data_IF_249640475250
#
_entry.id   IF_249640475250
#
_cell.length_a   1.000
_cell.length_b   1.000
_cell.length_c   1.000
_cell.angle_alpha   90.00
_cell.angle_beta   90.00
_cell.angle_gamma   90.00
#
_symmetry.space_group_name_H-M   'P 1'
#
loop_
_entity.id
_entity.type
_entity.pdbx_description
1 polymer ?
#
# COMPACT_ATOMS: atom_id res chain seq x y z
N UNK A 1 11.34 10.53 -16.35
CA UNK A 1 11.80 10.03 -15.02
C UNK A 1 10.59 9.37 -14.02
N UNK A 2 10.40 8.40 -14.11
CA UNK A 2 9.81 7.30 -13.66
C UNK A 2 9.07 8.02 -11.83
N UNK A 3 8.78 8.73 -11.44
CA UNK A 3 8.72 9.22 -10.19
C UNK A 3 7.51 8.81 -9.34
N UNK A 4 7.08 7.64 -9.61
CA UNK A 4 5.64 6.87 -9.70
C UNK A 4 5.31 6.33 -8.29
N UNK A 5 6.58 5.50 -7.54
CA UNK A 5 6.23 5.02 -6.38
C UNK A 5 7.42 5.61 -5.25
N UNK A 6 7.33 7.04 -5.00
CA UNK A 6 8.59 7.18 -3.86
C UNK A 6 7.01 7.24 -2.46
N UNK A 7 7.60 6.28 -1.78
CA UNK A 7 6.90 6.56 -0.19
C UNK A 7 7.05 8.08 0.51
N UNK A 8 6.31 8.74 0.67
CA UNK A 8 6.39 9.73 1.50
C UNK A 8 7.37 9.70 2.72
N UNK A 9 8.21 10.50 3.42
CA UNK A 9 8.48 10.57 4.67
C UNK A 9 7.64 10.61 5.93
N UNK A 10 7.57 10.24 6.99
CA UNK A 10 6.85 10.55 7.94
C UNK A 10 7.85 10.92 8.79
N UNK A 11 7.05 12.23 9.19
CA UNK A 11 7.87 13.32 10.75
C UNK A 11 8.25 13.09 11.87
N UNK A 12 8.85 12.94 12.73
CA UNK A 12 8.16 13.11 14.11
C UNK A 12 8.05 13.85 14.83
N UNK A 13 7.08 14.67 15.53
CA UNK A 13 6.82 15.49 15.79
C UNK A 13 7.85 15.82 17.04
N UNK A 14 8.35 17.03 16.73
CA UNK A 14 9.03 17.61 17.88
C UNK A 14 9.12 17.70 19.32
N UNK A 15 10.02 16.98 20.03
CA UNK A 15 9.80 16.84 21.52
C UNK A 15 9.53 17.93 22.10
N UNK A 16 9.06 18.14 23.43
CA UNK A 16 8.93 19.67 24.48
C UNK A 16 10.45 20.09 24.40
N UNK A 17 10.13 21.32 23.81
CA UNK A 17 11.85 22.27 23.63
C UNK A 17 12.01 22.26 22.90
N UNK A 18 12.12 21.23 21.91
CA UNK A 18 12.80 21.41 20.39
C UNK A 18 12.92 22.49 19.58
N UNK A 19 14.46 23.36 19.51
CA UNK A 19 14.68 24.40 18.63
C UNK A 19 14.26 24.28 17.27
N UNK A 20 14.64 23.06 16.96
CA UNK A 20 14.03 22.66 15.14
C UNK A 20 13.01 22.10 15.32
N UNK A 21 12.49 22.68 13.96
CA UNK A 21 11.08 22.11 13.33
C UNK A 21 11.37 22.28 12.11
N UNK A 22 10.33 21.17 11.69
CA UNK A 22 10.70 20.73 9.90
C UNK A 22 10.23 21.92 9.22
N UNK A 23 11.22 22.37 8.13
CA UNK A 23 11.10 23.10 6.85
C UNK A 23 9.84 23.35 6.43
N UNK A 24 8.87 23.58 6.03
CA UNK A 24 7.48 23.33 5.64
C UNK A 24 7.79 22.61 4.21
N UNK A 25 8.79 23.02 3.18
CA UNK A 25 8.97 21.95 2.13
C UNK A 25 9.06 20.32 2.47
N UNK A 26 9.95 19.67 3.47
CA UNK A 26 9.61 18.82 3.99
C UNK A 26 7.89 18.01 4.29
N UNK A 27 7.33 19.08 4.31
CA UNK A 27 5.85 18.84 4.62
C UNK A 27 4.60 18.68 3.18
N UNK A 28 4.94 17.40 2.54
CA UNK A 28 5.22 17.83 1.16
C UNK A 28 3.67 17.45 0.91
N UNK A 29 2.69 16.81 1.86
CA UNK A 29 1.35 16.75 2.14
C UNK A 29 0.64 17.52 2.22
N UNK A 30 0.69 18.80 2.87
CA UNK A 30 0.38 19.36 3.40
C UNK A 30 0.08 20.40 1.99
N UNK A 31 -1.43 21.27 1.58
CA UNK A 31 -1.32 22.18 0.58
C UNK A 31 -0.46 23.50 0.17
N UNK A 32 -0.62 24.39 -0.62
CA UNK A 32 0.32 25.81 -0.39
C UNK A 32 -0.60 26.45 0.39
N UNK A 33 -1.81 26.50 0.75
CA UNK A 33 -2.37 27.61 1.77
C UNK A 33 -2.03 26.87 3.24
N UNK A 34 -2.55 25.42 4.02
CA UNK A 34 -1.35 24.89 4.83
C UNK A 34 0.00 24.86 5.15
N UNK A 35 0.60 25.11 4.17
CA UNK A 35 2.02 25.68 4.04
C UNK A 35 2.31 26.70 4.91
N UNK A 36 1.80 27.70 4.01
CA UNK A 36 2.02 29.52 4.27
C UNK A 36 1.46 29.99 5.89
N UNK A 37 0.14 29.06 5.92
CA UNK A 37 0.01 28.67 7.60
C UNK A 37 0.90 28.31 8.65
N UNK A 38 0.96 27.31 8.01
CA UNK A 38 2.78 26.30 8.76
C UNK A 38 3.87 27.48 8.88
N UNK A 39 4.25 28.03 8.55
CA UNK A 39 5.48 28.72 7.83
C UNK A 39 5.09 30.31 8.53
N UNK A 40 3.65 30.87 8.34
CA UNK A 40 3.69 32.26 9.10
C UNK A 40 3.41 32.03 10.89
N UNK A 41 3.42 30.16 11.60
CA UNK A 41 3.28 30.44 12.61
C UNK A 41 4.28 29.88 12.87
N UNK A 42 5.65 29.25 12.19
CA UNK A 42 6.70 28.95 12.25
C UNK A 42 7.38 30.54 12.55
N UNK A 43 7.47 31.29 11.44
CA UNK A 43 8.07 32.90 12.11
C UNK A 43 7.94 33.24 12.72
N UNK A 44 6.66 33.41 13.22
CA UNK A 44 6.67 34.30 14.37
C UNK A 44 7.15 33.05 16.25
N UNK A 45 6.71 31.87 15.98
CA UNK A 45 7.47 31.06 16.67
C UNK A 45 9.30 31.32 16.75
N UNK A 46 9.55 31.35 16.03
CA UNK A 46 11.28 31.77 15.69
C UNK A 46 11.46 33.24 16.36
N UNK A 47 10.28 34.33 15.92
CA UNK A 47 11.11 35.43 16.19
C UNK A 47 10.50 35.77 17.85
N UNK A 48 9.48 35.12 18.45
CA UNK A 48 9.39 34.78 19.88
C UNK A 48 10.37 34.22 20.86
N UNK A 49 10.50 32.90 20.09
CA UNK A 49 11.78 32.29 20.83
C UNK A 49 12.92 33.34 20.43
N UNK A 50 13.69 33.85 19.55
CA UNK A 50 14.91 34.93 19.34
C UNK A 50 14.26 36.11 21.02
N UNK A 51 13.65 36.59 20.62
CA UNK A 51 13.30 37.55 21.44
C UNK A 51 13.23 37.16 23.02
N UNK A 52 12.83 35.91 23.63
CA UNK A 52 12.65 35.42 24.76
C UNK A 52 14.22 35.05 25.06
N UNK A 53 14.95 34.96 24.16
CA UNK A 53 16.34 34.03 24.42
C UNK A 53 16.17 32.50 25.52
N UNK A 54 16.88 32.75 26.20
CA UNK A 54 17.12 31.73 27.77
C UNK A 54 16.37 32.01 28.64
N UNK A 55 15.63 33.34 28.65
CA UNK A 55 14.92 34.08 30.28
C UNK A 55 13.78 32.99 29.87
N UNK A 56 13.09 32.81 31.40
CA UNK A 56 11.88 32.30 31.37
C UNK A 56 10.62 33.16 31.52
N UNK A 57 10.01 32.95 30.78
CA UNK A 57 8.73 33.73 30.62
C UNK A 57 8.47 34.31 31.45
N UNK A 58 8.28 34.52 32.94
CA UNK A 58 7.93 35.09 33.95
C UNK A 58 9.08 36.47 34.31
N UNK A 59 10.58 36.29 33.28
CA UNK A 59 11.22 37.66 33.70
C UNK A 59 11.51 38.06 32.56
N UNK A 60 10.21 38.07 31.04
CA UNK A 60 10.53 38.41 29.60
C UNK A 60 9.89 39.50 30.25
N UNK A 61 10.39 40.83 29.72
CA UNK A 61 10.10 42.52 29.88
C UNK A 61 9.04 42.83 28.82
N UNK A 62 7.89 41.89 28.15
CA UNK A 62 6.83 42.28 26.78
C UNK A 62 6.66 43.69 26.34
N UNK A 63 7.27 44.66 27.46
CA UNK A 63 6.98 46.39 26.45
C UNK A 63 8.64 46.28 25.83
N UNK A 64 9.81 45.73 25.55
CA UNK A 64 10.60 45.68 24.60
C UNK A 64 10.06 44.86 23.50
N UNK A 65 9.02 44.00 23.58
CA UNK A 65 9.01 43.40 22.52
C UNK A 65 8.44 43.93 21.38
N UNK A 66 8.89 44.22 19.96
CA UNK A 66 9.06 44.44 18.32
C UNK A 66 8.09 43.54 18.02
N UNK A 67 6.66 43.80 17.26
CA UNK A 67 6.06 43.07 17.06
C UNK A 67 6.91 42.66 15.24
N UNK A 68 6.16 41.50 14.67
CA UNK A 68 6.66 41.55 13.38
C UNK A 68 5.54 42.70 12.51
N UNK A 69 6.01 43.20 11.30
CA UNK A 69 4.99 43.90 10.52
C UNK A 69 3.64 43.07 10.12
N UNK A 70 2.68 44.43 10.20
CA UNK A 70 1.16 43.81 10.31
C UNK A 70 0.75 42.46 11.56
N UNK A 71 1.50 42.08 12.47
CA UNK A 71 1.40 42.07 13.38
C UNK A 71 0.92 42.48 14.92
N UNK A 72 0.15 41.11 15.89
CA UNK A 72 -0.08 41.70 16.77
C UNK A 72 0.28 41.86 18.03
N UNK A 73 0.60 43.30 18.84
CA UNK A 73 1.71 43.81 19.88
C UNK A 73 1.01 43.19 21.16
N UNK A 74 1.92 42.18 21.45
CA UNK A 74 1.83 41.46 22.76
C UNK A 74 2.38 42.57 24.32
N UNK A 75 1.62 43.15 24.90
CA UNK A 75 2.08 44.05 26.02
C UNK A 75 2.25 43.65 27.50
N UNK A 76 2.39 41.73 27.82
CA UNK A 76 2.19 41.08 28.70
C UNK A 76 2.86 39.83 28.52
N UNK A 77 3.74 39.48 29.39
CA UNK A 77 4.53 38.03 29.47
C UNK A 77 3.71 37.13 29.45
N UNK A 78 2.46 36.87 30.19
CA UNK A 78 1.47 35.85 30.14
C UNK A 78 0.70 36.22 28.48
N UNK A 79 0.50 36.97 27.63
CA UNK A 79 0.33 37.18 26.34
C UNK A 79 1.41 36.38 25.03
N UNK A 80 2.64 36.75 25.40
CA UNK A 80 3.73 36.33 24.48
C UNK A 80 3.51 34.89 24.61
N UNK A 81 3.90 34.12 25.89
CA UNK A 81 3.68 32.67 26.44
C UNK A 81 2.86 32.38 25.74
N UNK A 82 1.40 32.72 26.05
CA UNK A 82 0.24 32.29 25.28
C UNK A 82 0.31 31.97 23.95
N UNK A 83 1.09 33.13 23.51
CA UNK A 83 1.18 33.12 21.60
C UNK A 83 2.02 31.78 21.48
N UNK A 84 3.52 31.70 22.09
CA UNK A 84 4.59 30.97 21.75
C UNK A 84 4.11 29.80 21.87
N UNK A 85 3.25 29.26 22.87
CA UNK A 85 2.22 27.89 23.32
C UNK A 85 1.10 27.25 22.45
N UNK A 86 0.74 28.17 21.71
CA UNK A 86 -0.16 28.18 20.73
C UNK A 86 0.52 28.06 19.14
N UNK A 87 1.92 28.65 18.65
CA UNK A 87 2.26 28.16 17.35
C UNK A 87 2.67 27.08 17.60
N UNK A 88 3.23 26.59 18.97
CA UNK A 88 3.67 25.49 19.09
C UNK A 88 2.84 23.96 18.75
N UNK A 89 1.46 24.65 18.73
CA UNK A 89 0.36 23.31 19.30
C UNK A 89 0.39 22.84 17.75
N UNK A 90 -0.18 24.28 17.24
CA UNK A 90 -0.79 24.81 15.36
C UNK A 90 0.21 24.03 14.60
N UNK A 91 1.54 24.01 14.83
CA UNK A 91 2.69 23.67 13.79
C UNK A 91 2.85 22.01 14.17
N UNK A 92 2.53 21.39 15.75
CA UNK A 92 2.25 19.86 15.98
C UNK A 92 1.24 19.19 14.99
N UNK A 93 -0.18 19.96 15.33
CA UNK A 93 -1.11 19.81 14.38
C UNK A 93 -0.94 19.71 12.67
N UNK A 94 -0.22 20.57 12.15
CA UNK A 94 0.19 20.39 10.73
C UNK A 94 0.99 19.48 11.05
N UNK A 95 1.90 19.26 11.33
CA UNK A 95 3.25 17.75 11.04
C UNK A 95 1.84 16.00 11.11
N UNK A 96 1.00 16.86 12.29
CA UNK A 96 0.40 15.22 12.26
C UNK A 96 -0.85 15.32 11.20
N UNK A 97 -1.09 16.29 10.48
CA UNK A 97 -1.74 16.57 9.38
C UNK A 97 -1.23 15.62 8.17
N UNK A 98 -0.13 16.39 7.91
CA UNK A 98 0.34 15.86 6.94
C UNK A 98 1.12 14.33 7.40
N UNK A 99 1.32 14.00 8.69
CA UNK A 99 1.40 12.35 8.55
C UNK A 99 0.32 11.74 8.45
N UNK A 100 -0.71 11.80 8.64
CA UNK A 100 -2.23 11.39 8.44
C UNK A 100 -2.63 11.10 6.85
N UNK A 101 -1.99 12.12 5.95
CA UNK A 101 -2.10 11.79 4.62
C UNK A 101 -1.24 11.12 4.07
N UNK A 102 0.18 11.24 4.81
CA UNK A 102 1.41 10.45 4.25
C UNK A 102 1.41 8.91 4.39
N UNK A 103 0.38 8.64 5.40
CA UNK A 103 0.27 7.42 6.09
C UNK A 103 -1.06 6.62 4.81
N UNK A 104 -1.92 7.37 4.51
CA UNK A 104 -2.89 7.19 3.86
C UNK A 104 -2.30 6.90 2.27
N UNK A 105 -1.35 7.54 1.25
CA UNK A 105 -0.88 7.69 0.27
C UNK A 105 -0.04 6.51 0.49
N UNK A 106 0.91 6.08 1.30
CA UNK A 106 2.20 5.28 1.79
C UNK A 106 1.01 3.75 1.43
N UNK A 107 0.12 3.58 2.37
CA UNK A 107 -0.73 2.57 1.83
C UNK A 107 -1.37 2.22 0.88
N UNK A 108 -1.87 3.15 0.02
CA UNK A 108 -1.79 3.34 -1.42
C UNK A 108 -0.94 2.67 -2.35
N UNK A 109 0.41 2.99 -2.62
CA UNK A 109 1.63 2.60 -3.05
C UNK A 109 2.05 1.40 -2.90
N UNK A 110 1.87 1.08 -1.59
CA UNK A 110 2.24 -0.03 -1.03
C UNK A 110 1.05 -1.41 -1.99
N UNK A 111 -0.25 -1.07 -1.45
CA UNK A 111 -1.26 -1.92 -2.21
C UNK A 111 -1.14 -1.91 -3.61
N UNK A 112 -0.64 -0.98 -4.58
CA UNK A 112 -0.48 -0.87 -5.78
C UNK A 112 0.73 -1.72 -6.55
N UNK A 113 1.59 -1.52 -5.40
CA UNK A 113 2.74 -2.12 -5.93
C UNK A 113 2.42 -3.58 -5.30
N UNK A 114 1.84 -4.51 -4.48
CA UNK A 114 1.58 -5.51 -4.22
C UNK A 114 0.66 -6.50 -5.00
N UNK A 115 -0.01 -5.61 -5.71
CA UNK A 115 -0.88 -5.92 -6.79
C UNK A 115 -0.35 -6.08 -8.46
N UNK A 116 0.59 -5.01 -8.65
CA UNK A 116 2.00 -5.45 -9.59
C UNK A 116 2.41 -6.80 -9.68
N UNK A 117 3.02 -6.82 -8.21
CA UNK A 117 3.70 -7.95 -8.09
C UNK A 117 2.84 -9.28 -8.14
N UNK A 118 1.86 -9.00 -7.70
CA UNK A 118 1.28 -10.23 -8.50
C UNK A 118 0.78 -10.38 -9.89
N UNK A 119 0.31 -9.40 -10.38
CA UNK A 119 -0.23 -9.11 -11.78
C UNK A 119 1.24 -10.16 -12.22
N UNK A 120 2.81 -9.90 -12.21
CA UNK A 120 3.93 -10.15 -12.82
C UNK A 120 3.94 -11.64 -12.11
N UNK A 121 3.53 -12.21 -10.93
CA UNK A 121 3.59 -14.17 -10.90
C UNK A 121 3.15 -14.50 -11.51
N UNK A 122 1.59 -14.13 -11.81
CA UNK A 122 0.42 -14.80 -12.81
C UNK A 122 0.82 -15.02 -14.39
N UNK A 123 1.37 -13.55 -14.64
CA UNK A 123 2.27 -13.38 -16.20
C UNK A 123 3.24 -14.72 -16.29
N UNK A 124 4.28 -14.48 -15.43
CA UNK A 124 5.28 -16.07 -15.00
C UNK A 124 4.65 -17.29 -15.43
N UNK A 125 3.49 -17.55 -13.69
CA UNK A 125 2.97 -18.64 -14.23
C UNK A 125 2.26 -19.06 -15.57
N UNK A 126 1.86 -18.45 -16.09
CA UNK A 126 0.96 -19.04 -17.42
C UNK A 126 1.88 -18.57 -18.58
N UNK A 127 2.96 -18.00 -18.95
CA UNK A 127 4.37 -18.38 -19.45
C UNK A 127 4.75 -19.76 -19.58
N UNK A 128 4.86 -20.71 -17.85
CA UNK A 128 5.71 -21.97 -17.70
C UNK A 128 4.49 -22.76 -18.06
N UNK A 129 3.21 -22.69 -17.79
CA UNK A 129 2.38 -23.56 -18.65
C UNK A 129 2.29 -23.49 -20.04
N UNK A 130 2.27 -22.44 -21.02
CA UNK A 130 2.57 -22.62 -22.45
C UNK A 130 4.18 -23.17 -22.68
N UNK A 131 4.30 -22.74 -21.99
CA UNK A 131 6.14 -23.97 -22.56
C UNK A 131 5.73 -25.58 -22.06
N UNK A 132 5.46 -25.30 -21.38
CA UNK A 132 5.03 -27.18 -20.62
C UNK A 132 4.00 -28.04 -21.84
N UNK A 133 3.20 -26.89 -22.30
CA UNK A 133 2.10 -27.25 -23.49
C UNK A 133 3.01 -27.73 -24.59
N UNK A 134 4.07 -26.77 -25.35
CA UNK A 134 4.76 -26.82 -26.28
C UNK A 134 5.36 -27.80 -26.17
N UNK A 135 5.99 -28.38 -24.59
CA UNK A 135 7.14 -29.30 -25.00
C UNK A 135 5.84 -30.44 -24.76
N UNK A 136 5.01 -30.57 -24.46
CA UNK A 136 4.35 -31.77 -24.84
C UNK A 136 3.77 -32.12 -25.96
N UNK A 137 3.52 -31.10 -27.18
CA UNK A 137 2.52 -31.13 -27.97
C UNK A 137 3.85 -32.13 -29.03
N UNK A 138 5.19 -31.26 -28.82
CA UNK A 138 6.57 -31.85 -29.52
C UNK A 138 6.71 -32.87 -29.14
N UNK A 139 6.47 -33.48 -28.19
CA UNK A 139 7.08 -35.24 -27.14
C UNK A 139 6.22 -36.11 -27.96
N UNK A 140 4.90 -35.58 -28.29
CA UNK A 140 3.66 -36.22 -29.10
C UNK A 140 3.53 -36.26 -30.44
N UNK A 141 3.97 -35.19 -31.21
CA UNK A 141 4.98 -35.34 -32.24
C UNK A 141 5.59 -36.22 -33.10
N UNK A 142 6.45 -36.12 -31.87
CA UNK A 142 7.72 -36.63 -32.40
C UNK A 142 7.54 -38.93 -32.21
N UNK A 143 6.48 -39.28 -31.45
CA UNK A 143 5.98 -40.25 -31.19
C UNK A 143 5.20 -40.92 -32.15
N UNK A 144 4.44 -40.52 -33.28
CA UNK A 144 3.60 -40.71 -34.22
C UNK A 144 4.62 -40.91 -35.33
N UNK A 145 5.81 -40.14 -35.12
CA UNK A 145 6.65 -40.73 -37.07
C UNK A 145 7.26 -42.05 -36.50
N UNK A 146 7.70 -42.56 -35.38
CA UNK A 146 8.32 -43.90 -34.98
C UNK A 146 7.38 -45.22 -35.23
N UNK A 147 6.20 -45.12 -35.80
CA UNK A 147 4.70 -46.16 -36.16
C UNK A 147 4.49 -46.43 -37.03
N UNK A 148 4.70 -45.59 -38.61
CA UNK A 148 4.55 -45.77 -39.74
C UNK A 148 5.55 -46.77 -40.39
N UNK A 149 5.97 -47.92 -40.18
CA UNK A 149 7.10 -48.28 -40.16
C UNK A 149 6.84 -50.24 -39.78
N UNK A 150 5.76 -50.45 -39.04
CA UNK A 150 5.58 -51.90 -38.50
C UNK A 150 4.34 -52.44 -39.02
N UNK A 151 3.58 -51.62 -39.99
CA UNK A 151 2.25 -52.29 -40.71
C UNK A 151 1.56 -52.92 -41.97
N UNK A 152 2.61 -53.74 -42.25
CA UNK A 152 2.42 -54.61 -43.59
C UNK A 152 2.54 -55.65 -42.65
N UNK A 153 2.06 -56.65 -42.17
CA UNK A 153 1.16 -57.92 -41.47
C UNK A 153 0.28 -58.58 -40.66
N UNK A 154 -0.89 -58.45 -41.17
CA UNK A 154 -1.77 -59.34 -40.26
C UNK A 154 -3.33 -58.53 -40.54
N UNK A 155 -3.69 -58.66 -41.44
CA UNK A 155 -5.14 -58.94 -41.96
C UNK A 155 -5.38 -60.64 -41.48
N UNK A 156 -6.33 -60.79 -40.51
CA UNK A 156 -7.33 -61.66 -40.68
C UNK A 156 -7.65 -62.25 -39.04
N UNK A 157 -8.51 -62.59 -38.80
CA UNK A 157 -9.63 -63.26 -37.88
C UNK A 157 -9.44 -62.37 -36.16
N UNK A 158 -10.54 -61.75 -36.06
CA UNK A 158 -11.73 -63.00 -35.49
C UNK A 158 -12.86 -61.74 -35.16
N UNK A 159 -13.98 -62.47 -35.54
CA UNK A 159 -15.24 -61.72 -35.40
C UNK A 159 -16.01 -62.76 -34.15
N UNK A 160 -16.62 -61.77 -33.29
CA UNK A 160 -17.43 -62.68 -32.42
C UNK A 160 -17.65 -62.83 -30.51
N UNK A 161 -18.49 -62.62 -30.22
CA UNK A 161 -18.78 -63.14 -29.09
C UNK A 161 -17.91 -62.17 -27.72
N UNK A 162 -18.81 -61.61 -27.07
CA UNK A 162 -19.92 -61.88 -25.65
C UNK A 162 -19.97 -60.70 -25.15
N UNK A 163 -21.64 -60.59 -25.01
CA UNK A 163 -22.60 -59.60 -24.46
C UNK A 163 -22.51 -59.81 -22.91
N UNK A 164 -22.50 -59.02 -22.38
CA UNK A 164 -23.68 -59.05 -20.89
C UNK A 164 -22.08 -59.22 -19.74
N UNK A 165 -21.80 -58.01 -19.15
CA UNK A 165 -22.18 -57.46 -17.94
C UNK A 165 -21.96 -55.74 -16.81
N UNK A 166 -23.32 -55.43 -16.70
CA UNK A 166 -23.65 -54.61 -15.67
C UNK A 166 -22.89 -53.36 -15.35
N UNK A 167 -23.33 -52.59 -16.16
CA UNK A 167 -23.76 -51.32 -15.00
C UNK A 167 -23.92 -51.45 -13.54
N UNK A 168 -23.55 -51.18 -12.89
CA UNK A 168 -23.76 -50.74 -11.63
C UNK A 168 -22.36 -49.65 -10.90
N UNK A 169 -21.13 -49.81 -11.41
CA UNK A 169 -20.42 -48.30 -10.83
C UNK A 169 -20.05 -47.50 -10.84
N UNK A 170 -20.94 -47.12 -12.17
CA UNK A 170 -20.69 -45.59 -12.48
C UNK A 170 -21.68 -44.30 -11.61
N UNK A 171 -22.96 -45.38 -11.16
CA UNK A 171 -23.58 -44.58 -10.85
C UNK A 171 -23.44 -44.19 -8.94
N UNK A 172 -22.78 -44.97 -8.43
CA UNK A 172 -22.14 -44.73 -7.11
C UNK A 172 -21.09 -43.39 -7.23
N UNK A 173 -20.14 -43.78 -8.30
CA UNK A 173 -19.14 -42.43 -8.17
C UNK A 173 -19.71 -41.12 -8.31
N UNK A 174 -20.84 -41.26 -9.50
CA UNK A 174 -21.79 -40.02 -9.84
C UNK A 174 -22.42 -38.93 -8.24
N UNK A 175 -23.04 -40.11 -7.55
CA UNK A 175 -23.75 -39.96 -6.23
C UNK A 175 -22.65 -38.87 -5.04
N UNK A 176 -21.27 -39.49 -5.18
CA UNK A 176 -20.72 -38.80 -4.11
C UNK A 176 -19.88 -37.71 -4.45
N UNK A 177 -19.72 -37.35 -5.73
CA UNK A 177 -18.90 -36.04 -6.20
C UNK A 177 -20.56 -34.94 -5.78
N UNK A 178 -21.72 -35.20 -6.54
CA UNK A 178 -22.97 -34.53 -6.04
C UNK A 178 -23.41 -34.05 -4.43
N UNK A 179 -22.83 -34.54 -3.71
CA UNK A 179 -23.04 -34.73 -1.85
C UNK A 179 -22.13 -33.65 -1.43
N UNK A 180 -21.02 -33.51 -2.44
CA UNK A 180 -19.92 -33.42 -1.61
C UNK A 180 -19.82 -31.26 -2.01
N UNK A 181 -19.92 -31.35 -3.15
CA UNK A 181 -20.58 -29.76 -4.08
C UNK A 181 -21.43 -29.61 -2.93
N UNK A 182 -22.71 -29.77 -2.53
CA UNK A 182 -23.84 -29.39 -1.93
C UNK A 182 -23.32 -28.90 -0.25
N UNK A 183 -22.61 -29.96 0.20
CA UNK A 183 -21.70 -29.29 1.55
C UNK A 183 -20.71 -28.14 0.86
N UNK A 184 -20.12 -28.04 0.10
CA UNK A 184 -19.75 -26.78 0.70
C UNK A 184 -20.22 -25.59 -0.10
N UNK A 185 -21.31 -25.84 -0.66
CA UNK A 185 -22.61 -24.57 -0.73
C UNK A 185 -23.12 -23.92 0.26
N UNK A 186 -23.33 -25.11 0.95
CA UNK A 186 -23.76 -25.17 2.54
C UNK A 186 -22.98 -23.82 3.15
N UNK A 187 -21.28 -24.13 3.08
CA UNK A 187 -20.71 -23.51 3.76
C UNK A 187 -20.36 -22.07 3.59
N UNK A 188 -21.00 -21.86 2.24
CA UNK A 188 -20.69 -20.83 1.81
C UNK A 188 -21.80 -19.45 1.99
N UNK A 189 -22.82 -20.25 2.30
CA UNK A 189 -24.12 -19.32 2.74
C UNK A 189 -24.02 -19.19 4.27
N UNK A 190 -23.44 -19.56 5.46
CA UNK A 190 -23.60 -19.61 6.78
C UNK A 190 -22.17 -18.62 7.38
N UNK A 191 -21.59 -17.82 6.72
CA UNK A 191 -20.41 -17.34 6.96
C UNK A 191 -21.04 -16.13 6.09
#
# INVERSE_FOLDING_TARGET
MDNRNELVALLAAPARGAKRWPHPVALAMLDNEECALYYGELLLYIHLSKFRGAQPWGAVNAATYVALPGGFQYTTAGSLQGRWTRCRAVMREFIGLHNRRAGVYNLGVERELRLLQQGQQQQQQQQQQQQQQQQFVEIVEDEEDDDEEEGEEEEKEEEEEEEEEEDAATAAEAALIHSTILAMRARIQRG
#
